data_IF_823362013121
#
_entry.id   IF_823362013121
#
_cell.length_a   1.000
_cell.length_b   1.000
_cell.length_c   1.000
_cell.angle_alpha   90.00
_cell.angle_beta   90.00
_cell.angle_gamma   90.00
#
_symmetry.space_group_name_H-M   'P 1'
#
loop_
_entity.id
_entity.type
_entity.pdbx_description
1 polymer ?
#
# COMPACT_ATOMS: atom_id res chain seq x y z
N UNK A 1 24.87 11.94 5.40
CA UNK A 1 23.98 11.07 5.35
C UNK A 1 23.83 9.84 4.86
N UNK A 2 22.84 8.83 5.34
CA UNK A 2 22.88 7.52 5.39
C UNK A 2 21.48 6.97 5.13
N UNK A 3 20.81 5.78 4.51
CA UNK A 3 19.90 5.61 4.37
C UNK A 3 19.21 4.45 5.35
N UNK A 4 18.63 4.97 6.14
CA UNK A 4 18.10 3.42 6.80
C UNK A 4 17.37 2.50 6.48
N UNK A 5 17.93 1.11 6.50
CA UNK A 5 17.42 0.06 5.79
C UNK A 5 16.82 -0.77 7.23
N UNK A 6 15.35 -1.22 7.35
CA UNK A 6 15.02 -1.92 8.10
C UNK A 6 14.49 -3.06 7.72
N UNK A 7 14.70 -4.22 8.12
CA UNK A 7 14.19 -5.86 7.25
C UNK A 7 13.19 -6.61 8.82
N UNK A 8 11.75 -6.55 8.06
CA UNK A 8 11.32 -7.10 9.53
C UNK A 8 10.68 -8.29 8.69
N UNK A 9 10.64 -9.22 9.09
CA UNK A 9 10.41 -10.99 9.13
C UNK A 9 9.24 -11.45 9.54
N UNK A 10 8.52 -12.50 8.69
CA UNK A 10 7.57 -13.25 9.39
C UNK A 10 6.21 -12.45 9.54
N UNK A 11 5.35 -13.49 9.53
CA UNK A 11 3.58 -12.50 9.96
C UNK A 11 3.82 -11.80 10.86
N UNK A 12 4.77 -11.24 11.81
CA UNK A 12 4.51 -10.44 12.86
C UNK A 12 5.43 -9.10 12.21
N UNK A 13 6.15 -9.48 11.49
CA UNK A 13 7.12 -8.13 10.81
C UNK A 13 6.55 -7.60 9.70
N UNK A 14 5.36 -8.54 9.06
CA UNK A 14 4.15 -8.29 7.98
C UNK A 14 3.86 -6.91 8.48
N UNK A 15 2.67 -7.19 9.75
CA UNK A 15 2.12 -6.42 10.55
C UNK A 15 2.61 -5.10 10.87
N UNK A 16 4.39 -5.36 11.71
CA UNK A 16 4.48 -4.36 12.14
C UNK A 16 4.61 -3.27 11.04
N UNK A 17 5.19 -3.84 10.01
CA UNK A 17 5.32 -2.87 8.72
C UNK A 17 4.40 -2.18 8.52
N UNK A 18 2.52 -2.77 8.33
CA UNK A 18 1.32 -2.29 8.51
C UNK A 18 0.90 -1.32 9.19
N UNK A 19 1.60 -1.56 10.73
CA UNK A 19 1.48 -0.16 12.08
C UNK A 19 2.00 0.62 11.82
N UNK A 20 3.12 0.55 11.29
CA UNK A 20 4.48 1.37 10.91
C UNK A 20 4.05 2.50 10.11
N UNK A 21 3.35 2.61 8.99
CA UNK A 21 2.10 3.26 8.19
C UNK A 21 1.64 4.02 9.56
N UNK A 22 1.04 3.75 10.65
CA UNK A 22 0.10 4.71 11.36
C UNK A 22 0.87 6.08 11.89
N UNK A 23 2.24 6.05 12.19
CA UNK A 23 3.41 7.12 11.94
C UNK A 23 3.26 8.49 11.28
N UNK A 24 2.98 8.26 10.00
CA UNK A 24 3.01 9.32 9.19
C UNK A 24 2.17 10.46 9.78
N UNK A 25 3.04 11.47 9.30
CA UNK A 25 2.91 12.80 9.49
C UNK A 25 2.12 13.56 8.09
N UNK A 26 2.29 13.30 7.03
CA UNK A 26 1.76 13.74 6.17
C UNK A 26 0.24 13.36 6.01
N UNK A 27 -0.38 12.00 6.59
CA UNK A 27 -1.44 11.39 6.76
C UNK A 27 -1.97 11.27 5.26
N UNK A 28 -0.79 11.05 4.19
CA UNK A 28 -1.15 10.38 2.98
C UNK A 28 0.17 9.08 3.24
N UNK A 29 -0.81 8.08 2.29
CA UNK A 29 0.31 7.11 1.91
C UNK A 29 -0.22 6.69 0.40
N UNK A 30 0.84 6.37 -0.37
CA UNK A 30 1.01 5.88 -2.11
C UNK A 30 0.73 4.50 -1.60
N UNK A 31 0.06 3.74 -2.46
CA UNK A 31 0.27 1.97 -2.05
C UNK A 31 0.02 1.31 -3.46
N UNK A 32 0.93 0.83 -3.93
CA UNK A 32 0.30 -0.89 -4.92
C UNK A 32 0.59 -1.71 -4.23
N UNK A 33 -0.66 -2.60 -4.07
CA UNK A 33 -0.77 -3.11 -3.52
C UNK A 33 -1.83 -4.50 -4.18
N UNK A 34 -2.19 -5.67 -3.32
CA UNK A 34 -2.55 -6.76 -3.89
C UNK A 34 -3.82 -7.65 -2.55
N UNK A 35 -4.65 -6.41 -2.52
CA UNK A 35 -5.40 -7.28 -1.64
C UNK A 35 -5.90 -8.55 -1.57
N UNK A 36 -5.96 -9.24 -2.38
CA UNK A 36 -6.09 -10.74 -2.51
C UNK A 36 -4.87 -11.57 -1.98
N UNK A 37 -3.67 -11.15 -1.99
CA UNK A 37 -2.26 -11.73 -1.37
C UNK A 37 -2.39 -11.47 -0.11
N UNK A 38 -2.80 -9.86 0.59
CA UNK A 38 -2.96 -9.55 2.26
C UNK A 38 -3.73 -10.73 2.48
N UNK A 39 -5.33 -10.95 1.77
CA UNK A 39 -6.49 -12.07 2.75
C UNK A 39 -5.89 -13.51 2.75
N UNK A 40 -5.02 -14.09 1.87
CA UNK A 40 -3.90 -15.19 1.77
C UNK A 40 -3.37 -14.75 2.99
N UNK A 41 -2.66 -13.87 3.21
CA UNK A 41 -1.28 -14.08 3.88
C UNK A 41 -1.51 -13.61 5.73
N UNK A 42 -2.52 -12.55 5.44
CA UNK A 42 -2.59 -12.24 7.04
C UNK A 42 -4.33 -12.12 7.09
N UNK A 43 -4.92 -13.36 6.88
CA UNK A 43 -6.68 -13.23 7.04
C UNK A 43 -7.01 -12.46 8.44
N UNK A 44 -8.15 -11.85 7.75
CA UNK A 44 -9.31 -11.44 8.79
C UNK A 44 -8.15 -9.75 9.36
N UNK A 45 -7.30 -9.61 8.78
CA UNK A 45 -6.18 -8.63 9.00
C UNK A 45 -6.97 -6.93 8.81
N UNK A 46 -6.55 -7.27 7.29
CA UNK A 46 -7.01 -5.77 6.43
C UNK A 46 -7.86 -5.24 7.24
N UNK A 47 -9.31 -5.69 7.19
CA UNK A 47 -10.52 -4.66 8.27
C UNK A 47 -9.79 -4.16 9.08
N UNK A 48 -9.61 -4.67 9.81
CA UNK A 48 -9.06 -3.96 11.42
C UNK A 48 -8.04 -3.07 10.57
N UNK A 49 -6.71 -2.93 10.18
CA UNK A 49 -6.29 -2.25 9.83
C UNK A 49 -6.54 -1.24 8.71
N UNK A 50 -7.37 -1.01 7.90
CA UNK A 50 -8.24 0.01 7.61
C UNK A 50 -9.10 0.96 8.29
N UNK A 51 -9.69 0.28 9.35
CA UNK A 51 -10.53 0.77 10.21
C UNK A 51 -9.58 1.92 11.49
N UNK A 52 -8.43 1.73 11.62
CA UNK A 52 -7.34 1.94 12.70
C UNK A 52 -7.10 3.04 11.73
N UNK A 53 -6.36 2.71 10.53
CA UNK A 53 -5.56 3.66 9.54
C UNK A 53 -6.67 4.87 9.29
N UNK A 54 -7.85 4.86 9.11
CA UNK A 54 -8.92 6.27 9.01
C UNK A 54 -9.42 6.21 10.59
N UNK A 55 -8.89 6.18 11.47
CA UNK A 55 -9.13 6.48 12.82
C UNK A 55 -8.15 7.75 12.87
N UNK A 56 -6.87 7.08 12.65
CA UNK A 56 -5.53 8.26 12.60
C UNK A 56 -6.00 9.06 11.71
N UNK A 57 -6.44 9.11 10.83
CA UNK A 57 -6.88 10.25 9.21
C UNK A 57 -5.57 9.59 8.48
N UNK A 58 -5.35 8.50 8.20
CA UNK A 58 -4.04 8.67 7.24
C UNK A 58 -4.61 8.16 5.94
N UNK A 59 -4.99 8.98 5.37
CA UNK A 59 -5.75 8.65 3.27
C UNK A 59 -4.38 7.65 2.82
N UNK A 60 -5.09 7.21 1.78
CA UNK A 60 -4.13 6.04 1.02
C UNK A 60 -4.77 6.74 -0.47
N UNK A 61 -3.97 6.85 -1.63
CA UNK A 61 -4.19 6.36 -2.69
C UNK A 61 -3.33 5.40 -3.03
N UNK A 62 -4.33 4.49 -3.63
CA UNK A 62 -4.03 2.57 -3.89
C UNK A 62 -4.50 2.56 -5.69
N UNK A 63 -2.70 2.19 -6.17
CA UNK A 63 -3.12 0.79 -7.41
C UNK A 63 -3.29 -0.40 -6.69
N UNK A 64 -4.43 -1.18 -7.48
CA UNK A 64 -4.70 -2.22 -7.28
C UNK A 64 -5.08 -2.90 -8.28
N UNK A 65 -4.87 -4.37 -8.05
CA UNK A 65 -5.11 -4.96 -9.49
C UNK A 65 -6.75 -5.43 -9.73
N UNK A 66 -7.76 -5.70 -10.78
CA UNK A 66 -9.10 -5.62 -10.94
C UNK A 66 -9.20 -7.25 -10.26
N UNK A 67 -10.28 -7.19 -9.13
CA UNK A 67 -10.51 -8.72 -8.86
C UNK A 67 -11.84 -8.60 -7.94
N UNK A 68 -12.39 -10.03 -7.04
CA UNK A 68 -13.21 -9.41 -6.23
C UNK A 68 -12.68 -8.33 -4.89
N UNK A 69 -10.96 -9.37 -4.77
CA UNK A 69 -10.73 -8.93 -3.56
C UNK A 69 -10.13 -7.29 -3.68
N UNK A 70 -9.92 -6.70 -4.60
CA UNK A 70 -10.21 -5.47 -4.80
C UNK A 70 -11.61 -4.68 -4.47
N UNK A 71 -12.48 -4.94 -4.70
CA UNK A 71 -13.91 -4.84 -4.61
C UNK A 71 -14.22 -4.69 -3.59
N UNK A 72 -13.86 -5.70 -2.51
CA UNK A 72 -14.10 -6.15 -1.26
C UNK A 72 -13.31 -4.78 -0.48
N UNK A 73 -11.95 -4.82 -0.83
CA UNK A 73 -11.22 -3.66 -0.36
C UNK A 73 -12.00 -2.17 -0.08
N UNK A 74 -11.83 -1.83 -1.22
CA UNK A 74 -12.70 -0.51 -1.68
C UNK A 74 -13.82 -0.50 -0.87
N UNK A 75 -14.62 -1.23 -0.48
CA UNK A 75 -16.18 -1.41 0.03
C UNK A 75 -15.48 -1.25 1.60
N UNK A 76 -14.35 -1.08 2.01
CA UNK A 76 -13.88 -1.07 3.84
C UNK A 76 -13.55 0.75 3.50
N UNK A 77 -13.60 1.46 2.34
CA UNK A 77 -13.76 2.91 2.65
C UNK A 77 -14.59 3.82 3.38
N UNK A 78 -15.28 3.19 4.45
CA UNK A 78 -16.48 3.82 5.27
C UNK A 78 -16.06 5.48 5.20
N UNK A 79 -14.95 5.72 5.99
CA UNK A 79 -14.86 7.20 6.07
C UNK A 79 -14.70 8.03 4.74
N UNK A 80 -14.45 7.44 3.41
CA UNK A 80 -13.77 8.02 2.45
C UNK A 80 -13.01 8.81 2.17
N UNK A 81 -12.20 8.30 3.02
CA UNK A 81 -10.33 8.93 3.01
C UNK A 81 -9.61 8.21 1.91
N UNK A 82 -9.82 7.14 1.13
CA UNK A 82 -9.47 6.17 0.07
C UNK A 82 -9.50 6.94 -0.94
N UNK A 83 -8.57 6.79 -1.97
CA UNK A 83 -8.98 6.89 -3.50
C UNK A 83 -8.24 5.58 -3.93
N UNK A 84 -8.91 4.70 -4.78
CA UNK A 84 -8.62 3.52 -5.31
C UNK A 84 -8.67 3.22 -7.08
N UNK A 85 -7.33 3.00 -7.30
CA UNK A 85 -7.67 3.06 -9.25
C UNK A 85 -7.23 1.86 -9.50
N UNK A 86 -8.42 1.04 -10.00
CA UNK A 86 -7.84 -0.63 -10.70
C UNK A 86 -6.76 -0.24 -11.65
N UNK A 87 -5.99 -0.88 -12.02
CA UNK A 87 -4.94 -2.00 -13.00
C UNK A 87 -5.86 -2.76 -13.59
N UNK A 88 -5.83 -3.06 -14.96
CA UNK A 88 -5.91 -4.66 -15.05
C UNK A 88 -5.24 -5.56 -15.02
N UNK A 89 -5.49 -6.69 -14.13
CA UNK A 89 -4.48 -7.91 -13.24
C UNK A 89 -3.85 -8.07 -14.27
N UNK A 90 -4.12 -8.18 -16.06
CA UNK A 90 -3.17 -9.00 -16.79
C UNK A 90 -1.96 -7.88 -17.50
N UNK A 91 -2.16 -6.77 -17.02
CA UNK A 91 -1.14 -5.66 -17.40
C UNK A 91 -0.22 -5.85 -16.17
N UNK A 92 -0.23 -5.83 -14.97
CA UNK A 92 0.54 -6.14 -14.22
C UNK A 92 0.27 -6.71 -12.79
N UNK A 93 1.63 -7.55 -12.63
CA UNK A 93 1.43 -8.89 -11.43
C UNK A 93 2.03 -8.01 -10.68
N UNK A 94 1.25 -8.00 -9.03
CA UNK A 94 2.15 -7.16 -7.84
C UNK A 94 2.73 -8.40 -7.55
N UNK A 95 4.02 -8.49 -7.57
CA UNK A 95 4.52 -9.61 -6.96
C UNK A 95 5.34 -9.32 -5.59
N UNK A 96 4.84 -7.78 -5.36
CA UNK A 96 5.12 -7.58 -3.35
C UNK A 96 4.08 -6.17 -3.70
N UNK A 97 4.06 -5.72 -2.70
CA UNK A 97 3.36 -4.53 -1.93
C UNK A 97 4.29 -3.42 -1.90
N UNK A 98 3.64 -2.29 -2.32
CA UNK A 98 4.50 -0.89 -2.47
C UNK A 98 4.07 0.28 -1.52
N UNK A 99 4.31 0.34 -0.29
CA UNK A 99 3.78 1.98 -0.06
C UNK A 99 4.86 2.80 0.39
N UNK A 100 4.50 4.14 0.35
CA UNK A 100 5.29 5.24 0.25
C UNK A 100 4.71 6.25 1.19
N UNK A 101 5.19 6.45 2.76
CA UNK A 101 4.68 7.41 3.00
C UNK A 101 5.91 8.41 4.20
N UNK A 102 5.54 9.52 3.99
CA UNK A 102 6.72 10.37 4.36
C UNK A 102 7.90 10.89 3.31
N UNK A 103 8.83 10.20 4.09
CA UNK A 103 10.29 9.96 3.40
C UNK A 103 10.49 8.12 3.65
N UNK A 104 9.28 7.51 3.65
CA UNK A 104 9.89 6.32 3.66
C UNK A 104 9.50 5.37 2.60
N UNK A 105 9.91 4.71 2.19
CA UNK A 105 9.86 3.27 0.89
C UNK A 105 9.58 2.52 1.42
N UNK A 106 8.41 1.55 1.38
CA UNK A 106 8.42 0.26 1.91
C UNK A 106 7.67 -0.78 1.26
N UNK A 107 7.74 -2.20 0.82
CA UNK A 107 7.70 -3.12 0.26
C UNK A 107 7.66 -4.34 1.49
N UNK A 108 6.47 -5.14 0.61
CA UNK A 108 6.12 -6.66 1.48
C UNK A 108 6.30 -7.43 0.68
N UNK A 109 6.54 -8.24 0.88
CA UNK A 109 6.57 -9.91 0.33
C UNK A 109 5.86 -10.55 0.73
N UNK A 110 4.37 -11.19 0.43
CA UNK A 110 3.33 -12.06 0.90
C UNK A 110 4.19 -13.28 0.64
N UNK A 111 4.82 -13.51 -0.77
CA UNK A 111 5.11 -14.85 -1.09
C UNK A 111 6.29 -15.44 0.23
N UNK A 112 7.21 -14.68 0.30
CA UNK A 112 8.57 -14.86 1.60
C UNK A 112 8.46 -14.22 2.53
N UNK A 113 7.15 -13.64 3.17
CA UNK A 113 6.66 -13.21 4.40
C UNK A 113 7.46 -12.46 5.28
N UNK A 114 8.23 -11.07 4.32
CA UNK A 114 9.20 -10.09 5.20
C UNK A 114 8.78 -8.66 4.53
N UNK A 115 8.72 -7.54 5.46
CA UNK A 115 8.76 -6.27 5.10
C UNK A 115 10.19 -5.39 4.89
N UNK A 116 10.60 -4.61 3.83
CA UNK A 116 11.39 -3.92 3.84
C UNK A 116 11.32 -2.62 3.82
N UNK A 117 11.85 -1.38 4.60
CA UNK A 117 11.60 -0.28 4.53
C UNK A 117 12.91 0.35 4.23
N UNK A 118 12.59 1.39 3.48
CA UNK A 118 14.06 2.30 3.41
C UNK A 118 13.37 3.96 3.69
N UNK A 119 14.67 4.66 4.74
CA UNK A 119 14.39 5.90 5.25
C UNK A 119 15.11 6.76 4.04
N UNK A 120 14.72 7.47 3.69
CA UNK A 120 15.49 8.42 2.79
C UNK A 120 14.78 9.59 2.17
N UNK A 121 14.81 10.89 2.25
CA UNK A 121 13.79 11.15 1.97
C UNK A 121 14.03 11.43 -0.07
N UNK A 122 14.92 11.80 -0.86
CA UNK A 122 15.32 11.92 -1.93
C UNK A 122 14.55 10.62 -1.96
N UNK A 123 15.08 8.93 -2.21
CA UNK A 123 14.39 8.04 -2.66
C UNK A 123 12.64 8.08 -2.52
N UNK A 124 12.57 9.05 -0.94
CA UNK A 124 10.86 9.07 -1.09
C UNK A 124 10.54 9.90 -2.29
N UNK A 125 11.02 10.74 -2.46
CA UNK A 125 10.86 12.09 -3.54
C UNK A 125 10.22 11.34 -4.89
N UNK A 126 11.32 10.34 -5.14
CA UNK A 126 11.73 9.93 -6.71
C UNK A 126 10.50 8.85 -6.72
N UNK A 127 10.15 7.96 -5.29
CA UNK A 127 9.15 7.26 -5.92
C UNK A 127 8.01 8.01 -5.60
N UNK A 128 7.83 8.43 -5.25
CA UNK A 128 6.02 9.68 -4.95
C UNK A 128 5.98 9.84 -6.58
N UNK A 129 7.33 11.05 -7.07
CA UNK A 129 7.03 10.91 -8.82
C UNK A 129 6.24 10.18 -9.38
N UNK A 130 7.07 8.97 -9.26
CA UNK A 130 7.10 7.93 -10.59
C UNK A 130 5.79 7.19 -9.83
N UNK A 131 5.03 7.12 -8.70
CA UNK A 131 3.65 6.83 -8.50
C UNK A 131 2.90 7.00 -8.99
N UNK A 132 3.09 8.98 -8.87
CA UNK A 132 1.78 9.86 -9.21
C UNK A 132 1.89 10.15 -10.97
N UNK A 133 3.50 9.51 -11.59
CA UNK A 133 2.85 9.25 -13.22
C UNK A 133 2.28 8.20 -13.17
N UNK A 134 2.33 7.05 -12.81
CA UNK A 134 1.63 5.84 -13.05
C UNK A 134 0.27 6.00 -12.48
N UNK A 135 -0.35 6.45 -11.41
CA UNK A 135 -1.33 6.99 -11.04
C UNK A 135 -2.10 7.43 -12.35
N UNK A 136 -1.42 8.92 -12.51
CA UNK A 136 -2.67 9.60 -13.69
C UNK A 136 -2.44 8.80 -15.22
N UNK A 137 -2.08 7.80 -15.03
CA UNK A 137 -1.46 6.98 -16.46
C UNK A 137 -2.65 6.33 -16.45
N UNK A 138 -2.72 5.26 -15.08
CA UNK A 138 -3.83 4.14 -14.73
C UNK A 138 -5.38 5.07 -15.24
N UNK A 139 -5.41 5.92 -14.00
CA UNK A 139 -6.81 6.47 -13.86
C UNK A 139 -7.72 7.59 -15.18
N UNK A 140 -6.56 7.35 -16.23
CA UNK A 140 -7.56 7.67 -17.62
C UNK A 140 -8.16 6.43 -18.42
N UNK A 141 -7.58 5.02 -17.66
CA UNK A 141 -8.13 4.18 -18.46
C UNK A 141 -9.17 3.68 -18.04
N UNK A 142 -9.94 4.58 -16.91
CA UNK A 142 -11.49 4.40 -16.49
C UNK A 142 -11.40 3.36 -16.13
N UNK A 143 -10.59 2.30 -15.37
CA UNK A 143 -11.09 0.54 -15.22
C UNK A 143 -12.10 0.41 -14.15
N UNK A 144 -13.14 0.24 -14.37
CA UNK A 144 -14.60 -0.28 -13.35
C UNK A 144 -14.13 -1.02 -12.45
N UNK A 145 -14.40 -1.29 -11.31
CA UNK A 145 -14.19 -3.20 -10.10
C UNK A 145 -14.77 -4.04 -10.82
#
# INVERSE_FOLDING_TARGET
FRPKITLLEGKEGMIEGFEDTFSSKEKLMRVASSAEKIFKTLPGYLPKYVLKRHLYGLAMKGLHPTGPAASSMIKMNIMKLDQSVLVPKELYKFPCDLAIFDDNVAYMSHEHRYAIKVHSKEIAEVMKAAFDLAWNNVKRMNIQP
#
